data_IF_814584189567
#
_entry.id   IF_814584189567
#
_cell.length_a   1.000
_cell.length_b   1.000
_cell.length_c   1.000
_cell.angle_alpha   90.00
_cell.angle_beta   90.00
_cell.angle_gamma   90.00
#
_symmetry.space_group_name_H-M   'P 1'
#
loop_
_entity.id
_entity.type
_entity.pdbx_description
1 polymer ?
#
# COMPACT_ATOMS: atom_id res chain seq x y z
N UNK A 1 18.02 -6.06 30.86
CA UNK A 1 18.30 -5.80 29.17
C UNK A 1 17.23 -6.86 28.15
N UNK A 2 15.80 -6.22 28.15
CA UNK A 2 14.91 -7.45 27.79
C UNK A 2 14.12 -6.91 27.13
N UNK A 3 13.41 -5.50 27.17
CA UNK A 3 13.08 -4.50 26.42
C UNK A 3 13.43 -3.89 25.25
N UNK A 4 14.94 -3.76 25.28
CA UNK A 4 14.93 -3.53 23.61
C UNK A 4 15.15 -4.48 22.23
N UNK A 5 15.01 -5.54 22.34
CA UNK A 5 14.77 -6.74 21.61
C UNK A 5 12.91 -6.61 20.69
N UNK A 6 12.04 -6.27 21.68
CA UNK A 6 10.67 -6.37 21.32
C UNK A 6 10.80 -5.04 20.12
N UNK A 7 11.50 -3.59 20.37
CA UNK A 7 11.07 -2.61 19.39
C UNK A 7 12.16 -3.15 18.17
N UNK A 8 13.06 -3.71 17.96
CA UNK A 8 13.78 -3.83 16.99
C UNK A 8 13.16 -4.56 16.03
N UNK A 9 12.28 -5.85 16.16
CA UNK A 9 11.46 -6.15 15.60
C UNK A 9 9.86 -5.85 15.03
N UNK A 10 9.29 -4.46 15.78
CA UNK A 10 8.92 -3.99 15.44
C UNK A 10 8.96 -2.93 13.90
N UNK A 11 10.00 -2.86 13.96
CA UNK A 11 10.44 -1.62 13.30
C UNK A 11 10.94 -2.49 11.81
N UNK A 12 11.59 -3.52 12.08
CA UNK A 12 11.64 -4.40 10.53
C UNK A 12 10.07 -4.62 10.10
N UNK A 13 9.02 -5.29 10.53
CA UNK A 13 8.34 -5.89 9.95
C UNK A 13 7.27 -4.46 9.76
N UNK A 14 7.31 -3.45 10.15
CA UNK A 14 6.81 -2.00 9.33
C UNK A 14 7.70 -2.01 8.18
N UNK A 15 9.03 -1.93 8.06
CA UNK A 15 9.21 -2.13 6.85
C UNK A 15 9.30 -3.06 5.94
N UNK A 16 9.00 -3.86 5.93
CA UNK A 16 8.44 -5.23 5.26
C UNK A 16 7.04 -4.64 4.99
N UNK A 17 6.55 -5.00 5.37
CA UNK A 17 4.73 -4.34 5.83
C UNK A 17 4.88 -3.25 4.40
N UNK A 18 5.30 -1.86 4.26
CA UNK A 18 5.47 -0.76 3.87
C UNK A 18 6.42 -0.99 2.23
N UNK A 19 7.22 -1.79 2.37
CA UNK A 19 7.71 -2.47 1.07
C UNK A 19 6.38 -3.21 0.34
N UNK A 20 5.90 -4.80 1.10
CA UNK A 20 4.41 -4.83 0.03
C UNK A 20 3.25 -4.05 -0.54
N UNK A 21 3.28 -3.21 0.41
CA UNK A 21 1.95 -1.74 0.40
C UNK A 21 2.77 -0.87 -0.57
N UNK A 22 3.52 -0.84 -0.88
CA UNK A 22 4.38 -0.48 -1.79
C UNK A 22 4.07 -1.13 -3.47
N UNK A 23 4.41 -2.32 -3.22
CA UNK A 23 4.24 -3.17 -4.44
C UNK A 23 3.03 -3.34 -4.81
N UNK A 24 2.08 -3.67 -3.72
CA UNK A 24 0.58 -3.16 -4.09
C UNK A 24 -0.08 -1.89 -4.45
N UNK A 25 0.41 -0.89 -4.62
CA UNK A 25 0.27 0.44 -4.90
C UNK A 25 0.96 0.64 -6.35
N UNK A 26 2.22 -0.10 -6.57
CA UNK A 26 2.53 -0.02 -8.02
C UNK A 26 1.80 -1.03 -9.01
N UNK A 27 1.51 -2.27 -8.60
CA UNK A 27 0.88 -2.76 -9.41
C UNK A 27 -0.84 -2.14 -9.81
N UNK A 28 -1.56 -1.71 -8.19
CA UNK A 28 -2.71 -1.23 -8.66
C UNK A 28 -3.08 0.04 -9.51
N UNK A 29 -1.62 0.69 -9.68
CA UNK A 29 -0.96 1.64 -10.46
C UNK A 29 -1.14 1.53 -12.05
N UNK A 30 -0.15 0.61 -12.17
CA UNK A 30 0.15 -0.28 -13.65
C UNK A 30 -1.87 -0.99 -14.18
N UNK A 31 -2.81 -1.67 -13.47
CA UNK A 31 -3.66 -1.75 -13.20
C UNK A 31 -4.73 -0.80 -13.81
N UNK A 32 -4.80 0.45 -12.95
CA UNK A 32 -5.58 1.78 -13.34
C UNK A 32 -5.40 2.21 -14.81
N UNK A 33 -3.44 2.16 -15.03
CA UNK A 33 -3.41 2.76 -16.49
C UNK A 33 -4.01 1.38 -17.58
N UNK A 34 -3.84 0.76 -17.28
CA UNK A 34 -4.13 -0.03 -18.70
C UNK A 34 -5.70 0.16 -18.47
N UNK A 35 -6.20 -0.05 -17.23
CA UNK A 35 -8.27 0.25 -17.42
C UNK A 35 -8.45 1.66 -17.97
N UNK A 36 -7.54 2.74 -17.49
CA UNK A 36 -7.75 4.39 -18.66
C UNK A 36 -7.89 4.28 -20.02
N UNK A 37 -6.56 3.15 -20.75
CA UNK A 37 -6.18 3.29 -21.83
C UNK A 37 -6.98 1.97 -22.81
N UNK A 38 -7.89 1.61 -22.06
CA UNK A 38 -8.94 0.52 -22.26
C UNK A 38 -10.86 1.05 -22.43
N UNK A 39 -10.66 2.26 -21.67
CA UNK A 39 -11.97 3.35 -21.17
C UNK A 39 -12.84 2.33 -20.14
N UNK A 40 -12.49 1.36 -19.22
CA UNK A 40 -12.91 0.51 -18.38
C UNK A 40 -13.55 1.12 -17.17
N UNK A 41 -14.57 1.74 -17.38
CA UNK A 41 -14.83 2.78 -16.54
C UNK A 41 -15.14 2.15 -15.35
N UNK A 42 -15.96 0.69 -15.00
CA UNK A 42 -15.56 -0.41 -13.92
C UNK A 42 -14.40 -0.78 -13.12
N UNK A 43 -13.30 -1.07 -13.72
CA UNK A 43 -11.75 -1.50 -13.25
C UNK A 43 -11.99 -0.14 -13.12
N UNK A 44 -11.32 1.49 -13.51
CA UNK A 44 -10.91 2.26 -13.67
C UNK A 44 -11.51 2.96 -11.81
N UNK A 45 -12.94 2.61 -11.82
CA UNK A 45 -13.63 2.87 -10.19
C UNK A 45 -12.97 2.06 -9.43
N UNK A 46 -13.03 0.71 -9.33
CA UNK A 46 -12.31 -0.28 -8.78
C UNK A 46 -10.92 -0.40 -8.25
N UNK A 47 -10.04 0.01 -9.15
CA UNK A 47 -8.63 0.34 -9.48
C UNK A 47 -8.88 2.04 -8.02
N UNK A 48 -9.18 2.79 -8.30
CA UNK A 48 -9.04 4.12 -7.70
C UNK A 48 -9.66 3.75 -6.28
N UNK A 49 -10.66 3.17 -6.10
CA UNK A 49 -10.89 2.57 -4.63
C UNK A 49 -9.99 1.91 -3.37
N UNK A 50 -9.58 0.67 -4.36
CA UNK A 50 -7.96 0.26 -3.92
C UNK A 50 -6.81 0.82 -3.84
N UNK A 51 -6.58 1.83 -4.59
CA UNK A 51 -5.65 2.91 -4.38
C UNK A 51 -5.85 4.20 -2.96
N UNK A 52 -7.11 3.99 -3.08
CA UNK A 52 -7.15 4.83 -1.83
C UNK A 52 -7.20 4.32 -0.60
N UNK A 53 -7.23 3.18 -0.48
CA UNK A 53 -7.79 2.14 0.71
C UNK A 53 -6.11 1.74 0.81
N UNK A 54 -5.29 1.50 -0.10
CA UNK A 54 -3.75 1.73 0.09
C UNK A 54 -3.02 2.76 0.88
N UNK A 55 -3.51 3.43 0.03
CA UNK A 55 -3.28 5.31 0.71
C UNK A 55 -3.47 5.24 2.43
N UNK A 56 -4.56 4.98 2.89
CA UNK A 56 -4.81 4.94 4.12
C UNK A 56 -4.30 4.09 5.21
N UNK A 57 -3.90 2.96 4.70
CA UNK A 57 -3.15 2.26 5.15
C UNK A 57 -1.52 2.47 5.53
N UNK A 58 -1.30 3.48 4.48
CA UNK A 58 0.31 3.88 4.69
C UNK A 58 0.78 5.39 5.11
N UNK A 59 -0.83 5.84 5.18
CA UNK A 59 -0.57 7.21 6.02
C UNK A 59 -0.96 6.40 7.52
N UNK A 60 -1.96 5.48 8.12
CA UNK A 60 -1.71 4.73 9.30
C UNK A 60 -0.16 4.53 9.61
N UNK A 61 0.56 3.99 9.31
CA UNK A 61 1.65 3.53 8.94
C UNK A 61 2.89 4.49 9.29
N UNK A 62 2.64 5.68 9.01
CA UNK A 62 3.79 7.01 8.94
C UNK A 62 3.02 7.35 9.81
N UNK A 63 2.43 7.25 10.41
CA UNK A 63 1.83 7.96 11.84
C UNK A 63 1.14 9.10 11.49
N UNK A 64 0.89 9.90 10.58
CA UNK A 64 0.04 11.05 10.54
C UNK A 64 -1.31 11.48 10.86
#
# INVERSE_FOLDING_TARGET
MKQIVHVIRKADVEKEFLKVLNLELDYELATLHDALNEEDSKQIAKSKKRLTEIHNELEKLNGF
#
